data_IF_108812668766
#
_entry.id   IF_108812668766
#
_cell.length_a   1.000
_cell.length_b   1.000
_cell.length_c   1.000
_cell.angle_alpha   90.00
_cell.angle_beta   90.00
_cell.angle_gamma   90.00
#
_symmetry.space_group_name_H-M   'P 1'
#
loop_
_entity.id
_entity.type
_entity.pdbx_description
1 polymer ?
#
# COMPACT_ATOMS: atom_id res chain seq x y z
N UNK A 1 16.63 6.06 24.24
CA UNK A 1 16.79 4.53 23.62
C UNK A 1 15.27 4.28 23.19
N UNK A 2 14.11 5.01 22.58
CA UNK A 2 12.81 4.71 22.02
C UNK A 2 12.51 4.86 20.86
N UNK A 3 13.04 5.39 20.02
CA UNK A 3 13.27 6.07 18.49
C UNK A 3 12.29 4.43 17.74
N UNK A 4 13.06 3.52 17.88
CA UNK A 4 13.05 2.38 17.19
C UNK A 4 11.62 1.27 17.30
N UNK A 5 10.82 1.80 18.47
CA UNK A 5 9.34 1.13 18.91
C UNK A 5 8.43 1.91 17.99
N UNK A 6 8.41 3.38 17.55
CA UNK A 6 7.55 3.95 16.69
C UNK A 6 7.42 3.61 15.21
N UNK A 7 9.20 3.31 14.64
CA UNK A 7 9.32 3.18 12.98
C UNK A 7 8.57 1.66 12.85
N UNK A 8 8.49 0.78 13.54
CA UNK A 8 8.32 -0.19 13.79
C UNK A 8 6.66 -0.77 13.91
N UNK A 9 6.49 0.17 14.21
CA UNK A 9 4.42 -0.01 14.77
C UNK A 9 4.43 0.97 13.31
N UNK A 10 4.73 2.03 12.86
CA UNK A 10 4.40 2.59 11.59
C UNK A 10 4.30 1.53 10.17
N UNK A 11 5.75 0.72 10.14
CA UNK A 11 5.50 -0.36 9.21
C UNK A 11 4.47 -1.14 9.59
N UNK A 12 3.67 -1.94 10.69
CA UNK A 12 3.13 -2.46 10.93
C UNK A 12 1.71 -1.93 10.68
N UNK A 13 1.25 -0.73 10.88
CA UNK A 13 0.16 -0.12 10.00
C UNK A 13 0.29 0.16 8.77
N UNK A 14 1.57 0.82 7.88
CA UNK A 14 1.31 0.30 6.95
C UNK A 14 1.13 -1.15 6.16
N UNK A 15 1.69 -2.20 6.91
CA UNK A 15 1.28 -3.65 6.13
C UNK A 15 -0.06 -3.68 6.47
N UNK A 16 -0.26 -3.76 7.52
CA UNK A 16 -1.96 -3.81 7.95
C UNK A 16 -2.79 -3.28 6.78
N UNK A 17 -2.41 -1.69 6.11
CA UNK A 17 -3.25 -0.81 5.63
C UNK A 17 -3.09 -1.74 3.96
N UNK A 18 -1.91 -2.65 3.74
CA UNK A 18 -1.73 -3.22 2.36
C UNK A 18 -2.36 -4.28 2.68
N UNK A 19 -2.56 -4.92 3.45
CA UNK A 19 -3.76 -6.33 4.01
C UNK A 19 -4.73 -5.74 3.66
N UNK A 20 -5.46 -5.01 4.38
CA UNK A 20 -6.81 -4.38 3.67
C UNK A 20 -6.96 -4.14 2.03
N UNK A 21 -5.78 -3.23 1.72
CA UNK A 21 -6.05 -2.51 0.14
C UNK A 21 -6.24 -3.95 -0.97
N UNK A 22 -5.00 -5.31 -0.66
CA UNK A 22 -5.27 -6.04 -1.25
C UNK A 22 -6.30 -7.41 -0.69
N UNK A 23 -7.35 -6.72 -0.10
CA UNK A 23 -8.05 -7.64 0.32
C UNK A 23 -9.47 -8.18 -0.82
N UNK A 24 -9.53 -9.18 -0.63
CA UNK A 24 -10.85 -9.63 -2.20
C UNK A 24 -11.97 -8.79 -2.01
N UNK A 25 -12.47 -8.59 -0.99
CA UNK A 25 -13.68 -7.72 -1.03
C UNK A 25 -13.40 -6.23 -1.49
N UNK A 26 -12.23 -5.93 -1.09
CA UNK A 26 -12.00 -4.26 -1.39
C UNK A 26 -11.05 -4.40 -2.99
N UNK A 27 -10.69 -5.27 -3.44
CA UNK A 27 -10.19 -5.90 -5.43
C UNK A 27 -11.47 -5.73 -5.76
N UNK A 28 -12.67 -6.93 -5.55
CA UNK A 28 -13.75 -6.86 -6.11
C UNK A 28 -14.45 -5.38 -6.52
N UNK A 29 -14.41 -4.50 -5.71
CA UNK A 29 -15.33 -3.25 -5.90
C UNK A 29 -14.67 -2.45 -7.10
N UNK A 30 -13.41 -3.12 -7.45
CA UNK A 30 -12.31 -2.27 -8.92
C UNK A 30 -12.46 -3.19 -9.91
N UNK A 31 -13.58 -4.64 -9.84
CA UNK A 31 -13.21 -5.35 -10.54
C UNK A 31 -14.32 -5.47 -11.46
N UNK A 32 -14.09 -3.99 -12.12
CA UNK A 32 -15.19 -3.63 -13.06
C UNK A 32 -14.63 -3.85 -14.77
N UNK A 33 -15.39 -4.66 -15.72
CA UNK A 33 -15.07 -4.21 -16.89
C UNK A 33 -14.68 -2.78 -17.50
N UNK A 34 -13.65 -2.01 -16.93
CA UNK A 34 -13.29 -0.53 -17.18
C UNK A 34 -11.99 -0.68 -17.52
N UNK A 35 -11.66 -0.21 -18.76
CA UNK A 35 -10.75 -0.39 -19.24
C UNK A 35 -9.71 1.13 -19.34
N UNK A 36 -8.81 1.00 -18.36
CA UNK A 36 -7.73 2.02 -18.74
C UNK A 36 -6.54 2.18 -19.40
N UNK A 37 -6.29 3.20 -20.57
CA UNK A 37 -5.38 2.90 -21.37
C UNK A 37 -5.14 1.37 -21.96
N UNK A 38 -6.21 1.07 -22.45
CA UNK A 38 -6.40 -0.79 -22.39
C UNK A 38 -5.76 -1.93 -21.24
N UNK A 39 -6.15 -1.51 -20.58
CA UNK A 39 -5.47 -2.22 -18.99
C UNK A 39 -7.19 -2.22 -18.13
N UNK A 40 -7.18 -3.51 -17.58
CA UNK A 40 -8.03 -4.12 -16.90
C UNK A 40 -8.02 -2.85 -15.40
N UNK A 41 -9.09 -2.13 -14.99
CA UNK A 41 -8.85 -1.29 -13.86
C UNK A 41 -8.34 -2.09 -12.82
N UNK A 42 -8.56 -2.84 -12.40
CA UNK A 42 -8.08 -3.67 -11.14
C UNK A 42 -6.75 -4.14 -11.32
N UNK A 43 -5.94 -3.92 -12.52
CA UNK A 43 -4.34 -3.95 -12.34
C UNK A 43 -3.79 -2.60 -12.27
N UNK A 44 -4.23 -1.54 -12.90
CA UNK A 44 -3.69 -0.47 -12.67
C UNK A 44 -4.23 -0.12 -11.16
N UNK A 45 -5.10 -0.01 -10.61
CA UNK A 45 -5.28 -0.34 -8.87
C UNK A 45 -4.19 -1.14 -8.35
N UNK A 46 -3.94 -2.65 -8.44
CA UNK A 46 -3.04 -3.18 -8.15
C UNK A 46 -2.12 -2.10 -8.38
N UNK A 47 -1.39 -1.86 -8.90
CA UNK A 47 -0.09 -1.24 -9.03
C UNK A 47 0.20 -0.12 -8.37
N UNK A 48 -0.75 0.92 -8.71
CA UNK A 48 -0.61 2.16 -7.82
C UNK A 48 -1.13 1.86 -6.49
N UNK A 49 -2.01 0.96 -5.87
CA UNK A 49 -1.87 0.42 -4.43
C UNK A 49 -0.32 0.00 -3.76
N UNK A 50 0.77 -1.00 -5.02
CA UNK A 50 1.66 -1.14 -4.53
C UNK A 50 2.88 0.05 -4.69
N UNK A 51 2.31 0.72 -5.08
CA UNK A 51 3.48 2.06 -5.75
C UNK A 51 3.37 2.84 -4.17
N UNK A 52 2.02 3.00 -4.13
CA UNK A 52 1.74 3.90 -2.73
C UNK A 52 2.56 2.94 -1.71
N UNK A 53 2.31 1.90 -1.42
CA UNK A 53 2.95 0.91 -0.13
C UNK A 53 4.58 1.11 -0.18
N UNK A 54 5.35 1.10 -1.27
CA UNK A 54 6.70 1.21 -1.01
C UNK A 54 7.11 2.86 -0.92
N UNK A 55 6.49 3.90 -1.63
CA UNK A 55 7.08 5.30 -1.14
C UNK A 55 6.56 5.26 0.18
N UNK A 56 5.71 5.12 0.93
CA UNK A 56 5.48 4.92 2.02
C UNK A 56 6.34 4.08 3.10
N UNK A 57 6.24 2.82 2.88
CA UNK A 57 7.40 2.22 3.66
C UNK A 57 9.08 2.78 3.03
N UNK A 58 9.45 3.20 2.11
CA UNK A 58 10.77 3.70 2.01
C UNK A 58 10.29 5.28 2.97
N UNK A 59 9.51 6.31 2.93
CA UNK A 59 9.60 7.30 3.86
C UNK A 59 9.45 6.97 5.17
N UNK A 60 8.74 5.80 6.02
CA UNK A 60 8.82 5.66 6.93
C UNK A 60 10.32 5.28 7.54
N UNK A 61 11.13 4.46 6.57
CA UNK A 61 12.52 4.01 6.81
C UNK A 61 13.74 5.30 7.41
N UNK A 62 13.12 5.97 5.82
CA UNK A 62 13.90 7.32 6.13
C UNK A 62 13.94 8.01 7.31
N UNK A 63 12.44 8.24 7.83
CA UNK A 63 12.36 9.33 8.98
C UNK A 63 12.37 8.17 10.10
N UNK A 64 12.75 7.35 10.05
CA UNK A 64 13.26 6.23 11.15
C UNK A 64 14.32 6.08 11.71
N UNK A 65 14.80 6.26 10.67
CA UNK A 65 16.49 6.27 10.40
C UNK A 65 17.56 7.50 10.98
N UNK A 66 16.87 8.74 10.83
CA UNK A 66 16.98 10.00 11.26
C UNK A 66 16.76 10.23 12.55
#
# INVERSE_FOLDING_TARGET
MMRKGLAGQRLVAVFLVGVLLFNFPLMSLFDRPVLVFGLPLLHVSLFVAWAGLIVLMGWIAERGSR
#
